data_IF_803405325489
#
_entry.id   IF_803405325489
#
_cell.length_a   1.000
_cell.length_b   1.000
_cell.length_c   1.000
_cell.angle_alpha   90.00
_cell.angle_beta   90.00
_cell.angle_gamma   90.00
#
_symmetry.space_group_name_H-M   'P 1'
#
loop_
_entity.id
_entity.type
_entity.pdbx_description
1 polymer ?
#
# COMPACT_ATOMS: atom_id res chain seq x y z
N UNK A 1 -19.23 8.99 -16.96
CA UNK A 1 -17.44 8.96 -16.32
C UNK A 1 -16.66 8.04 -16.26
N UNK A 2 -15.82 7.48 -17.05
CA UNK A 2 -15.20 6.00 -16.83
C UNK A 2 -14.19 6.26 -16.17
N UNK A 3 -14.86 5.32 -15.20
CA UNK A 3 -13.37 4.68 -13.88
C UNK A 3 -12.03 4.11 -14.75
N UNK A 4 -10.96 4.51 -14.49
CA UNK A 4 -10.01 4.02 -14.80
C UNK A 4 -9.70 3.33 -13.66
N UNK A 5 -9.97 2.03 -12.97
CA UNK A 5 -9.18 1.06 -12.47
C UNK A 5 -8.19 0.37 -13.23
N UNK A 6 -6.84 0.53 -12.70
CA UNK A 6 -5.94 -0.65 -13.55
C UNK A 6 -6.60 -2.12 -13.10
N UNK A 7 -6.70 -2.86 -14.16
CA UNK A 7 -7.08 -3.89 -14.12
C UNK A 7 -6.30 -5.09 -12.74
N UNK A 8 -7.45 -6.12 -12.06
CA UNK A 8 -7.11 -6.87 -11.11
C UNK A 8 -5.67 -7.84 -11.87
N UNK A 9 -4.58 -7.82 -11.19
CA UNK A 9 -3.37 -8.05 -11.19
C UNK A 9 -3.04 -9.31 -10.21
N UNK A 10 -2.28 -10.26 -10.44
CA UNK A 10 -1.57 -10.82 -9.28
C UNK A 10 -0.48 -9.50 -8.51
N UNK A 11 -0.21 -9.45 -7.99
CA UNK A 11 0.49 -8.50 -7.06
C UNK A 11 2.06 -8.12 -7.46
N UNK A 12 2.30 -8.86 -9.01
CA UNK A 12 3.35 -8.75 -9.39
C UNK A 12 4.39 -7.32 -9.39
N UNK A 13 4.08 -6.34 -9.17
CA UNK A 13 4.27 -5.38 -10.16
C UNK A 13 5.12 -4.00 -9.49
N UNK A 14 4.62 -3.40 -7.71
CA UNK A 14 4.63 -2.76 -7.14
C UNK A 14 5.37 -2.74 -5.86
N UNK A 15 4.33 -3.45 -5.39
CA UNK A 15 5.04 -4.10 -3.91
C UNK A 15 4.70 -5.57 -4.58
N UNK A 16 6.08 -5.98 -4.45
CA UNK A 16 6.30 -7.48 -4.97
C UNK A 16 5.94 -8.28 -3.88
N UNK A 17 4.47 -8.56 -3.61
CA UNK A 17 4.63 -9.44 -2.39
C UNK A 17 3.97 -11.02 -3.73
N UNK A 18 5.03 -11.72 -4.34
CA UNK A 18 4.90 -13.00 -4.75
C UNK A 18 5.65 -13.74 -4.28
N UNK A 19 5.54 -14.66 -4.50
CA UNK A 19 5.85 -16.02 -3.95
C UNK A 19 7.45 -16.55 -3.07
N UNK A 20 7.15 -15.84 -1.72
CA UNK A 20 7.80 -17.10 -0.50
C UNK A 20 7.26 -18.44 -0.47
N UNK A 21 7.00 -19.26 -1.19
CA UNK A 21 7.16 -20.72 -1.03
C UNK A 21 6.21 -21.40 -0.26
N UNK A 22 4.83 -20.68 -0.34
CA UNK A 22 3.80 -20.45 0.98
C UNK A 22 2.76 -19.81 0.85
N UNK A 23 2.34 -20.39 -0.48
CA UNK A 23 0.74 -20.40 -0.37
C UNK A 23 -0.34 -19.36 -0.09
N UNK A 24 0.15 -18.12 -0.02
CA UNK A 24 -0.64 -16.95 0.53
C UNK A 24 -1.88 -16.29 -0.47
N UNK A 25 -1.23 -16.52 -2.02
CA UNK A 25 -1.21 -15.89 -3.07
C UNK A 25 -2.53 -14.51 -3.37
N UNK A 26 -1.91 -13.33 -3.63
CA UNK A 26 -2.75 -11.83 -3.33
C UNK A 26 -3.21 -11.65 -4.98
N UNK A 27 -4.44 -11.32 -4.56
CA UNK A 27 -5.02 -10.44 -5.76
C UNK A 27 -5.30 -8.98 -5.39
N UNK A 28 -4.36 -8.48 -6.07
CA UNK A 28 -4.45 -6.59 -5.71
C UNK A 28 -5.19 -5.71 -6.90
N UNK A 29 -5.49 -4.99 -6.06
CA UNK A 29 -5.85 -3.67 -7.22
C UNK A 29 -5.16 -2.20 -7.22
N UNK A 30 -5.08 -1.82 -8.60
CA UNK A 30 -4.27 -0.24 -7.79
C UNK A 30 -5.47 0.67 -8.13
N UNK A 31 -5.33 1.63 -7.49
CA UNK A 31 -6.19 3.01 -7.56
C UNK A 31 -7.55 3.41 -7.35
N UNK A 32 -7.90 2.29 -6.59
CA UNK A 32 -9.29 1.72 -5.97
C UNK A 32 -10.05 2.75 -6.07
N UNK A 33 -11.11 3.03 -6.53
CA UNK A 33 -12.26 4.10 -6.00
C UNK A 33 -12.87 3.36 -4.85
N UNK A 34 -12.85 4.48 -3.87
CA UNK A 34 -14.04 3.97 -2.52
C UNK A 34 -14.71 5.03 -2.03
N UNK A 35 -15.46 5.20 -1.19
CA UNK A 35 -16.29 6.48 -0.90
C UNK A 35 -16.46 6.57 0.96
N UNK A 36 -16.04 6.99 1.20
CA UNK A 36 -15.84 7.24 3.01
C UNK A 36 -17.35 7.26 3.49
N UNK A 37 -17.50 6.53 4.79
CA UNK A 37 -19.22 6.79 5.61
C UNK A 37 -19.92 8.03 5.14
N UNK A 38 -19.25 9.22 5.18
CA UNK A 38 -19.68 10.46 5.20
C UNK A 38 -19.57 10.86 3.84
N UNK A 39 -19.92 9.85 2.51
CA UNK A 39 -20.20 10.09 1.16
C UNK A 39 -18.74 11.12 0.55
N UNK A 40 -17.69 10.82 0.92
CA UNK A 40 -16.16 11.60 0.80
C UNK A 40 -16.21 10.65 -0.90
N UNK A 41 -15.94 10.57 -1.59
CA UNK A 41 -14.97 9.98 -2.39
C UNK A 41 -13.25 9.95 -2.28
N UNK A 42 -12.73 8.77 -2.05
CA UNK A 42 -11.27 8.41 -2.18
C UNK A 42 -10.51 7.46 -3.05
N UNK A 43 -9.23 7.40 -3.24
CA UNK A 43 -8.66 6.69 -4.35
C UNK A 43 -7.62 5.57 -2.99
N UNK A 44 -7.72 4.78 -2.85
CA UNK A 44 -6.89 4.01 -2.50
C UNK A 44 -5.76 3.73 -2.86
N UNK A 45 -4.71 3.56 -2.77
CA UNK A 45 -3.55 2.66 -4.23
C UNK A 45 -3.37 1.87 -4.11
N UNK A 46 -3.26 1.22 -3.38
CA UNK A 46 -3.79 -0.65 -3.53
C UNK A 46 -4.62 -1.15 -2.54
N UNK A 47 -5.38 -2.14 -2.86
CA UNK A 47 -6.47 -3.10 -2.29
C UNK A 47 -6.11 -4.44 -2.42
N UNK A 48 -5.49 -5.27 -1.82
CA UNK A 48 -4.97 -6.59 -1.38
C UNK A 48 -6.39 -7.75 -0.67
N UNK A 49 -6.41 -9.09 -1.81
CA UNK A 49 -7.42 -9.69 -0.84
C UNK A 49 -6.41 -10.73 -1.15
N UNK A 50 -6.03 -11.50 0.24
CA UNK A 50 -5.38 -12.36 0.07
C UNK A 50 -6.17 -13.69 0.44
N UNK A 51 -5.63 -14.81 -0.78
CA UNK A 51 -6.44 -15.97 -1.00
C UNK A 51 -6.94 -16.97 -0.48
N UNK A 52 -5.82 -17.42 0.73
CA UNK A 52 -5.88 -18.42 1.48
C UNK A 52 -6.89 -18.39 3.14
N UNK A 53 -7.23 -16.78 3.48
CA UNK A 53 -7.83 -16.18 4.44
C UNK A 53 -8.95 -15.26 4.14
N UNK A 54 -10.01 -15.09 5.04
CA UNK A 54 -10.96 -14.05 4.27
C UNK A 54 -10.17 -12.52 5.03
N UNK A 55 -8.98 -12.09 4.96
CA UNK A 55 -8.31 -11.08 4.78
C UNK A 55 -8.37 -10.10 3.63
N UNK A 56 -8.18 -9.10 3.99
CA UNK A 56 -7.82 -7.84 2.75
C UNK A 56 -7.34 -6.98 3.30
N UNK A 57 -6.45 -6.20 2.22
CA UNK A 57 -5.42 -5.34 3.20
C UNK A 57 -6.50 -3.69 2.02
N UNK A 58 -6.38 -2.50 2.78
CA UNK A 58 -5.67 -1.43 2.14
C UNK A 58 -4.80 -0.77 2.38
N UNK A 59 -3.61 -0.89 1.19
CA UNK A 59 -2.27 -0.14 1.42
C UNK A 59 -2.17 1.05 0.62
N UNK A 60 -2.09 2.04 1.74
CA UNK A 60 -1.11 2.92 1.09
C UNK A 60 0.19 3.38 1.31
N UNK A 61 1.49 3.19 0.25
CA UNK A 61 2.55 3.81 0.37
C UNK A 61 3.02 5.11 0.66
N UNK A 62 3.43 5.81 1.55
CA UNK A 62 3.36 6.85 1.59
C UNK A 62 5.49 7.36 1.78
N UNK A 63 5.58 8.26 0.70
CA UNK A 63 6.90 9.00 1.00
C UNK A 63 7.33 10.06 1.93
N UNK A 64 7.92 9.90 2.60
CA UNK A 64 8.19 10.58 3.73
C UNK A 64 9.18 11.37 4.05
N UNK A 65 10.19 12.81 4.22
CA UNK A 65 11.11 12.73 4.73
C UNK A 65 11.35 12.48 6.24
N UNK A 66 12.07 12.00 6.60
CA UNK A 66 12.92 11.03 8.17
C UNK A 66 12.72 12.51 9.22
N UNK A 67 12.10 12.23 9.94
CA UNK A 67 12.34 13.21 11.13
C UNK A 67 13.02 12.64 12.27
N UNK A 68 13.34 13.21 13.14
CA UNK A 68 14.03 12.72 14.73
C UNK A 68 12.41 11.97 15.94
N UNK A 69 11.61 12.23 15.00
CA UNK A 69 10.46 11.86 15.74
C UNK A 69 10.31 10.28 15.88
N UNK A 70 10.39 9.12 16.31
CA UNK A 70 10.45 7.67 17.00
C UNK A 70 8.96 6.94 16.27
N UNK A 71 8.20 7.83 16.58
CA UNK A 71 6.11 7.76 16.29
C UNK A 71 6.01 7.92 15.14
N UNK A 72 6.78 8.58 13.73
CA UNK A 72 6.79 9.03 12.41
C UNK A 72 5.75 8.18 11.97
N UNK A 73 6.73 6.58 11.93
CA UNK A 73 5.37 5.21 11.35
C UNK A 73 4.21 4.94 11.68
N UNK A 74 4.00 5.27 13.10
CA UNK A 74 2.63 5.13 13.70
C UNK A 74 1.90 6.48 13.63
N UNK A 75 2.57 7.33 13.29
CA UNK A 75 1.35 8.76 13.19
C UNK A 75 1.07 8.56 11.96
N UNK A 76 1.70 8.33 10.68
CA UNK A 76 1.39 7.90 9.41
C UNK A 76 0.70 6.56 9.25
N UNK A 77 0.44 5.27 9.54
CA UNK A 77 -0.06 4.44 9.79
C UNK A 77 -1.77 5.02 10.65
N UNK A 78 -1.60 5.75 11.55
CA UNK A 78 -2.59 6.17 12.27
C UNK A 78 -3.73 6.96 10.98
N UNK A 79 -2.70 7.98 10.86
CA UNK A 79 -3.64 9.04 9.51
C UNK A 79 -3.96 8.08 8.46
N UNK A 80 -3.17 6.96 8.05
CA UNK A 80 -4.04 6.32 6.45
C UNK A 80 -5.06 5.28 7.22
N UNK A 81 -5.48 5.15 8.42
CA UNK A 81 -6.44 4.27 8.92
C UNK A 81 -7.77 4.79 9.26
N UNK A 82 -7.64 6.74 9.38
CA UNK A 82 -8.26 7.57 9.76
C UNK A 82 -8.96 7.66 8.22
N UNK A 83 -8.48 7.63 7.00
CA UNK A 83 -8.94 8.37 5.64
C UNK A 83 -9.78 6.57 5.74
N UNK A 84 -8.95 5.40 5.51
CA UNK A 84 -9.84 3.99 4.87
C UNK A 84 -10.19 3.56 5.18
N UNK A 85 -10.46 3.26 6.71
CA UNK A 85 -11.16 2.59 7.62
C UNK A 85 -12.80 2.79 7.40
N UNK A 86 -12.81 4.17 7.16
CA UNK A 86 -14.51 4.80 6.81
C UNK A 86 -14.74 4.10 5.38
N UNK A 87 -14.26 3.56 4.63
CA UNK A 87 -14.24 2.96 3.05
C UNK A 87 -14.20 1.64 3.23
N UNK A 88 -13.83 1.48 4.17
CA UNK A 88 -13.84 -0.51 4.18
C UNK A 88 -15.54 -1.20 3.81
N UNK A 89 -16.51 -0.74 4.53
CA UNK A 89 -18.05 -0.49 3.86
C UNK A 89 -18.33 -1.16 2.40
N UNK A 90 -17.75 0.56 2.17
CA UNK A 90 -18.29 0.50 0.48
C UNK A 90 -17.25 -0.43 -0.58
N UNK A 91 -16.16 -0.64 0.36
CA UNK A 91 -15.06 -1.32 -0.44
C UNK A 91 -15.70 -2.98 -0.57
N UNK A 92 -16.22 -3.67 1.25
CA UNK A 92 -16.57 -4.58 1.21
C UNK A 92 -18.04 -5.34 0.31
N UNK A 93 -19.12 -4.24 0.05
CA UNK A 93 -20.04 -4.00 -1.09
C UNK A 93 -19.59 -4.31 -2.18
N UNK A 94 -19.11 -3.34 -2.61
CA UNK A 94 -18.05 -3.14 -4.23
C UNK A 94 -17.25 -4.99 -4.15
N UNK A 95 -16.95 -5.59 -3.76
CA UNK A 95 -15.91 -7.04 -3.84
C UNK A 95 -16.61 -8.36 -3.45
N UNK A 96 -17.83 -8.34 -3.06
CA UNK A 96 -18.47 -8.80 -2.19
C UNK A 96 -18.25 -9.98 -3.40
N UNK A 97 -19.52 -9.77 -3.98
CA UNK A 97 -19.28 -10.69 -5.16
C UNK A 97 -18.59 -11.65 -5.93
N UNK A 98 -17.51 -11.21 -5.55
CA UNK A 98 -15.99 -12.03 -6.23
C UNK A 98 -15.32 -12.69 -5.05
N UNK A 99 -15.06 -12.20 -3.85
CA UNK A 99 -13.86 -12.37 -3.13
C UNK A 99 -15.18 -12.74 -1.59
N UNK A 100 -16.09 -12.56 -1.67
CA UNK A 100 -17.12 -13.16 -0.36
C UNK A 100 -17.04 -11.95 0.78
N UNK A 101 -17.09 -11.93 1.84
CA UNK A 101 -17.12 -11.19 3.33
C UNK A 101 -15.61 -11.15 3.24
N UNK A 102 -15.12 -10.02 3.80
CA UNK A 102 -13.63 -9.70 4.30
C UNK A 102 -13.49 -9.12 5.09
N UNK A 103 -12.65 -9.08 6.02
CA UNK A 103 -11.58 -8.26 7.35
C UNK A 103 -10.90 -7.53 6.61
N UNK A 104 -11.08 -6.36 6.55
CA UNK A 104 -10.41 -5.15 6.29
C UNK A 104 -9.70 -4.85 7.07
N UNK A 105 -7.87 -4.93 6.98
CA UNK A 105 -7.16 -3.89 7.57
C UNK A 105 -6.27 -2.96 6.74
N UNK A 106 -6.36 -1.72 7.18
CA UNK A 106 -5.86 -0.47 6.63
C UNK A 106 -4.40 -0.25 7.21
N UNK A 107 -3.37 -0.23 6.22
CA UNK A 107 -1.93 -0.20 6.41
C UNK A 107 -1.13 1.12 5.45
N UNK A 108 -0.73 1.91 6.38
CA UNK A 108 -0.30 2.80 5.89
C UNK A 108 1.63 2.40 5.52
N UNK A 109 1.72 2.46 4.41
CA UNK A 109 3.37 1.80 4.26
C UNK A 109 4.40 2.97 4.37
N UNK A 110 5.20 3.47 5.36
CA UNK A 110 6.14 4.57 5.41
C UNK A 110 7.32 4.33 4.70
N UNK A 111 7.79 5.18 3.42
CA UNK A 111 9.14 4.78 3.39
C UNK A 111 9.83 5.97 3.15
N UNK A 112 11.01 6.12 4.21
CA UNK A 112 11.80 7.65 3.88
C UNK A 112 12.68 7.86 2.81
N UNK A 113 12.31 9.33 2.17
CA UNK A 113 13.01 9.81 1.32
C UNK A 113 13.78 9.64 0.98
N UNK A 114 14.97 9.32 1.77
CA UNK A 114 16.56 8.81 1.38
C UNK A 114 16.49 7.18 1.67
N UNK A 115 15.43 6.91 1.34
CA UNK A 115 15.74 5.28 1.01
C UNK A 115 15.35 4.85 2.45
N UNK A 116 15.38 5.19 3.63
CA UNK A 116 14.65 4.65 4.98
C UNK A 116 13.73 3.38 4.83
N UNK A 117 13.58 2.36 5.22
CA UNK A 117 12.29 1.77 5.54
C UNK A 117 12.42 1.51 7.20
N UNK A 118 11.16 1.56 7.81
CA UNK A 118 11.43 1.92 9.24
C UNK A 118 10.79 0.53 9.85
N UNK A 119 11.20 -0.55 10.67
CA UNK A 119 11.37 -1.26 10.97
C UNK A 119 9.41 -2.19 11.07
N UNK A 120 8.72 -1.60 11.00
CA UNK A 120 7.67 -1.82 11.51
C UNK A 120 6.61 -2.05 9.92
N UNK A 121 7.12 -1.26 9.33
CA UNK A 121 6.86 -1.25 7.52
C UNK A 121 7.88 -2.40 6.90
N UNK A 122 8.89 -2.34 7.05
CA UNK A 122 9.39 -3.95 7.01
C UNK A 122 9.16 -4.65 7.24
N UNK A 123 9.06 -5.67 8.90
CA UNK A 123 8.15 -6.64 9.27
C UNK A 123 6.78 -7.03 8.78
N UNK A 124 5.82 -6.13 8.30
CA UNK A 124 4.78 -6.33 7.95
C UNK A 124 5.08 -6.93 6.45
N UNK A 125 5.75 -6.07 5.75
CA UNK A 125 6.05 -6.65 4.12
C UNK A 125 6.57 -7.96 3.99
N UNK A 126 7.17 -8.45 5.17
CA UNK A 126 8.43 -10.07 5.49
C UNK A 126 7.18 -10.62 5.76
N UNK A 127 6.47 -10.28 6.75
CA UNK A 127 5.35 -10.86 7.11
C UNK A 127 4.35 -11.46 5.92
N UNK A 128 4.07 -10.47 5.02
CA UNK A 128 3.30 -10.76 3.78
C UNK A 128 4.09 -11.78 2.60
N UNK A 129 5.18 -11.60 2.68
CA UNK A 129 6.25 -12.96 2.32
C UNK A 129 7.08 -11.93 0.91
N UNK A 130 6.90 -10.60 1.09
CA UNK A 130 8.36 -9.91 0.17
C UNK A 130 9.42 -10.44 0.97
N UNK A 131 10.19 -10.12 -0.56
CA UNK A 131 11.46 -10.62 -0.47
C UNK A 131 12.53 -9.42 0.09
N UNK A 132 13.41 -9.67 0.57
CA UNK A 132 14.43 -8.60 1.39
C UNK A 132 15.38 -7.93 0.17
N UNK A 133 15.63 -8.65 -0.60
CA UNK A 133 16.27 -7.78 -1.49
C UNK A 133 15.37 -7.02 -2.61
N UNK A 134 14.04 -7.28 -3.04
CA UNK A 134 12.81 -6.47 -3.38
C UNK A 134 12.81 -5.04 -2.28
N UNK A 135 12.58 -5.18 -1.10
CA UNK A 135 13.15 -3.65 0.15
C UNK A 135 14.56 -3.04 -0.52
N UNK A 136 15.43 -3.73 -0.40
CA UNK A 136 16.30 -3.07 -0.84
C UNK A 136 16.33 -2.53 -2.34
N UNK A 137 15.94 -3.31 -3.69
CA UNK A 137 15.56 -2.30 -4.38
C UNK A 137 14.79 -1.20 -4.51
N UNK A 138 13.79 -1.38 -3.63
CA UNK A 138 12.55 -0.42 -3.44
C UNK A 138 13.40 0.64 -3.14
N UNK A 139 14.02 0.51 -1.67
CA UNK A 139 14.86 1.49 -1.11
C UNK A 139 15.48 2.66 -2.45
N UNK A 140 16.14 1.97 -3.02
CA UNK A 140 17.43 1.80 -4.23
C UNK A 140 16.37 3.31 -5.04
N UNK A 141 15.14 2.65 -5.71
CA UNK A 141 14.29 3.08 -6.16
C UNK A 141 13.72 4.68 -6.06
N UNK A 142 13.85 5.03 -4.89
CA UNK A 142 13.13 5.85 -3.87
C UNK A 142 13.98 6.89 -4.15
N UNK A 143 15.10 6.62 -3.90
CA UNK A 143 16.41 7.35 -3.98
C UNK A 143 16.58 8.13 -5.31
N UNK A 144 16.81 6.91 -6.47
CA UNK A 144 16.53 6.93 -8.11
C UNK A 144 15.79 8.56 -8.13
N UNK A 145 14.69 8.65 -7.62
CA UNK A 145 13.73 9.07 -8.25
C UNK A 145 13.36 10.29 -7.33
N UNK A 146 14.32 10.01 -5.92
CA UNK A 146 14.21 11.83 -5.26
C UNK A 146 15.09 12.65 -5.99
N UNK A 147 16.63 11.68 -6.62
CA UNK A 147 17.39 12.40 -7.74
C UNK A 147 17.07 13.18 -8.44
N UNK A 148 16.16 12.16 -9.21
CA UNK A 148 15.62 13.01 -10.30
C UNK A 148 14.87 14.29 -10.18
N UNK A 149 13.72 14.15 -9.41
CA UNK A 149 13.15 15.70 -8.49
C UNK A 149 13.98 17.27 -8.15
N UNK A 150 15.26 16.42 -7.79
CA UNK A 150 16.33 17.66 -6.98
C UNK A 150 16.85 17.81 -8.61
N UNK A 151 17.10 16.74 -9.46
CA UNK A 151 17.97 17.38 -11.16
C UNK A 151 16.94 17.87 -11.46
N UNK A 152 15.99 17.95 -11.91
CA UNK A 152 15.42 19.33 -12.74
C UNK A 152 14.90 20.24 -12.14
N UNK A 153 14.92 20.37 -10.54
CA UNK A 153 14.65 21.74 -9.95
C UNK A 153 15.77 22.60 -9.75
N UNK A 154 17.24 21.84 -10.11
CA UNK A 154 18.66 22.91 -9.69
C UNK A 154 18.51 23.29 -11.75
N UNK A 155 18.15 22.48 -12.64
CA UNK A 155 18.75 22.87 -14.01
C UNK A 155 17.27 22.92 -14.84
N UNK A 156 16.18 23.23 -14.25
CA UNK A 156 15.37 23.74 -15.06
C UNK A 156 15.42 25.37 -15.08
#
# INVERSE_FOLDING_TARGET
MRQRERNASPCAGKLSVQHASGNRGFTCYDEVYAVDSGGTSRYADIVAFEGNSNLAYVLDPTVRYESNDDNQAVAIASEKANIYEKCTGYLQEKYRDRFGERRYEVRGLWFGSRGTIPQATFEFLIGLGADDSRLALLAEEILIDSLGILGHHIYS
#
